data_IF_061554126413
#
_entry.id   IF_061554126413
#
_cell.length_a   1.000
_cell.length_b   1.000
_cell.length_c   1.000
_cell.angle_alpha   90.00
_cell.angle_beta   90.00
_cell.angle_gamma   90.00
#
_symmetry.space_group_name_H-M   'P 1'
#
loop_
_entity.id
_entity.type
_entity.pdbx_description
1 polymer ?
#
# COMPACT_ATOMS: atom_id res chain seq x y z
N UNK A 1 -11.96 -49.48 25.86
CA UNK A 1 -12.41 -48.55 25.51
C UNK A 1 -11.61 -47.31 25.98
N UNK A 2 -11.35 -46.57 26.92
CA UNK A 2 -10.43 -45.55 27.35
C UNK A 2 -9.68 -45.15 26.03
N UNK A 3 -8.83 -45.80 25.57
CA UNK A 3 -7.55 -45.37 24.77
C UNK A 3 -7.99 -45.10 23.19
N UNK A 4 -8.96 -45.82 22.81
CA UNK A 4 -9.59 -45.46 21.44
C UNK A 4 -10.58 -44.39 21.97
N UNK A 5 -11.07 -44.23 22.92
CA UNK A 5 -11.61 -42.80 22.69
C UNK A 5 -10.85 -41.44 22.97
N UNK A 6 -10.00 -41.52 23.53
CA UNK A 6 -8.50 -40.99 23.57
C UNK A 6 -7.85 -40.53 22.08
N UNK A 7 -7.96 -41.78 21.58
CA UNK A 7 -7.16 -41.46 19.88
C UNK A 7 -8.23 -40.44 18.97
N UNK A 8 -9.78 -41.18 18.94
CA UNK A 8 -10.74 -40.26 18.50
C UNK A 8 -11.06 -38.78 18.83
N UNK A 9 -11.23 -38.48 19.84
CA UNK A 9 -11.12 -37.19 20.71
C UNK A 9 -9.71 -36.07 20.20
N UNK A 10 -8.33 -36.78 19.73
CA UNK A 10 -7.38 -35.61 19.28
C UNK A 10 -7.53 -35.86 17.89
N UNK A 11 -7.83 -37.18 17.14
CA UNK A 11 -8.34 -36.67 15.34
C UNK A 11 -9.25 -35.46 15.41
N UNK A 12 -10.32 -35.46 16.12
CA UNK A 12 -11.49 -34.55 16.21
C UNK A 12 -10.88 -33.15 16.08
N UNK A 13 -9.90 -32.89 17.48
CA UNK A 13 -9.13 -31.56 17.34
C UNK A 13 -8.43 -31.23 16.40
N UNK A 14 -7.62 -32.16 15.70
CA UNK A 14 -6.59 -31.63 14.49
C UNK A 14 -7.79 -31.66 13.66
N UNK A 15 -8.57 -32.04 13.10
CA UNK A 15 -9.97 -32.04 12.45
C UNK A 15 -10.30 -30.31 12.00
N UNK A 16 -11.14 -29.85 13.75
CA UNK A 16 -11.32 -28.68 14.04
C UNK A 16 -9.79 -27.69 14.04
N UNK A 17 -8.65 -27.95 14.50
CA UNK A 17 -7.67 -26.82 14.08
C UNK A 17 -7.29 -26.83 12.86
N UNK A 18 -7.78 -27.24 11.73
CA UNK A 18 -7.33 -27.13 10.34
C UNK A 18 -8.42 -27.00 10.08
N UNK A 19 -9.64 -26.90 10.14
CA UNK A 19 -10.98 -26.36 9.69
C UNK A 19 -11.02 -24.68 10.20
N UNK A 20 -10.56 -24.66 11.24
CA UNK A 20 -10.61 -22.93 11.75
C UNK A 20 -9.11 -22.01 11.04
N UNK A 21 -7.56 -22.58 11.16
CA UNK A 21 -6.64 -22.74 10.10
C UNK A 21 -7.34 -22.07 8.65
N UNK A 22 -8.00 -22.97 7.92
CA UNK A 22 -8.72 -23.08 6.73
C UNK A 22 -9.60 -21.54 6.68
N UNK A 23 -10.47 -21.24 7.37
CA UNK A 23 -11.26 -20.20 7.76
C UNK A 23 -10.79 -19.03 8.05
N UNK A 24 -9.81 -18.92 8.48
CA UNK A 24 -8.98 -17.78 9.01
C UNK A 24 -8.09 -17.05 7.63
N UNK A 25 -7.67 -18.25 6.89
CA UNK A 25 -6.99 -18.12 5.68
C UNK A 25 -8.02 -17.38 4.70
N UNK A 26 -9.22 -17.89 4.75
CA UNK A 26 -9.91 -17.48 3.62
C UNK A 26 -10.81 -15.85 4.14
N UNK A 27 -10.36 -15.88 5.23
CA UNK A 27 -11.33 -14.43 6.04
C UNK A 27 -10.17 -13.46 5.40
N UNK A 28 -8.85 -13.78 5.43
CA UNK A 28 -7.70 -12.74 5.24
C UNK A 28 -7.61 -12.63 3.89
N UNK A 29 -7.51 -13.70 3.30
CA UNK A 29 -7.78 -13.58 1.42
C UNK A 29 -8.90 -12.38 1.27
N UNK A 30 -10.17 -12.34 1.61
CA UNK A 30 -11.31 -11.62 1.48
C UNK A 30 -11.05 -10.65 1.55
N UNK A 31 -10.54 -10.24 3.18
CA UNK A 31 -9.95 -8.63 3.67
C UNK A 31 -8.98 -8.28 2.38
N UNK A 32 -7.89 -8.91 1.89
CA UNK A 32 -6.76 -8.43 1.35
C UNK A 32 -7.63 -7.99 0.14
N UNK A 33 -8.52 -8.80 -0.78
CA UNK A 33 -9.08 -8.83 -2.09
C UNK A 33 -10.11 -7.36 -1.87
N UNK A 34 -10.59 -7.28 -0.75
CA UNK A 34 -11.20 -6.08 -0.45
C UNK A 34 -10.77 -4.45 -0.61
N UNK A 35 -9.36 -4.57 0.22
CA UNK A 35 -8.72 -3.37 0.19
C UNK A 35 -7.88 -3.44 -1.18
N UNK A 36 -7.61 -4.49 -1.91
CA UNK A 36 -6.96 -4.71 -3.25
C UNK A 36 -7.74 -3.44 -4.42
N UNK A 37 -9.33 -3.74 -4.23
CA UNK A 37 -10.10 -2.97 -5.26
C UNK A 37 -10.77 -1.59 -4.69
N UNK A 38 -10.27 -1.29 -3.43
CA UNK A 38 -10.67 0.21 -2.54
C UNK A 38 -9.29 1.20 -2.96
N UNK A 39 -8.34 0.91 -3.48
CA UNK A 39 -7.12 1.61 -3.44
C UNK A 39 -6.95 1.76 -4.83
N UNK A 40 -6.25 3.05 -4.96
CA UNK A 40 -5.59 3.64 -6.46
C UNK A 40 -3.99 3.43 -6.32
N UNK A 41 -3.71 2.14 -6.84
CA UNK A 41 -1.74 2.94 -6.28
C UNK A 41 -0.61 4.00 -7.24
N UNK A 42 -0.08 4.23 -7.15
CA UNK A 42 1.13 5.06 -7.90
C UNK A 42 2.26 4.77 -8.10
N UNK A 43 2.82 4.79 -9.28
CA UNK A 43 4.29 4.28 -8.95
C UNK A 43 4.60 5.15 -10.66
N UNK A 44 6.06 5.78 -10.43
CA UNK A 44 7.12 6.17 -11.30
C UNK A 44 8.38 5.49 -11.63
N UNK A 45 8.35 4.90 -12.57
CA UNK A 45 9.72 3.77 -12.85
C UNK A 45 10.76 4.22 -13.60
N UNK A 46 11.86 4.42 -13.14
CA UNK A 46 13.00 5.33 -13.66
C UNK A 46 13.46 4.11 -15.21
N UNK A 47 13.85 5.21 -15.73
CA UNK A 47 14.73 4.44 -17.01
C UNK A 47 15.37 3.29 -16.86
N UNK A 48 16.81 4.04 -15.64
CA UNK A 48 17.34 2.71 -15.55
C UNK A 48 18.05 3.00 -13.70
N UNK A 49 18.93 2.05 -12.97
CA UNK A 49 19.12 2.30 -11.63
C UNK A 49 20.37 3.57 -11.62
N UNK A 50 20.67 3.84 -12.84
CA UNK A 50 21.59 5.03 -12.33
C UNK A 50 21.32 6.24 -11.20
N UNK A 51 22.20 6.84 -11.07
CA UNK A 51 21.41 7.94 -10.01
C UNK A 51 21.35 8.90 -10.93
N UNK A 52 21.35 9.22 -12.11
CA UNK A 52 20.82 10.18 -13.18
C UNK A 52 19.09 10.02 -13.12
N UNK A 53 19.00 9.04 -13.49
CA UNK A 53 17.90 8.07 -13.69
C UNK A 53 16.96 8.09 -12.46
N UNK A 54 17.24 7.74 -11.78
CA UNK A 54 16.46 7.57 -10.38
C UNK A 54 16.35 8.76 -9.57
N UNK A 55 17.47 10.22 -9.98
CA UNK A 55 16.89 11.58 -9.36
C UNK A 55 15.88 11.93 -10.63
N UNK A 56 16.17 12.24 -11.94
CA UNK A 56 15.06 12.09 -12.84
C UNK A 56 13.38 11.60 -12.41
N UNK A 57 13.68 10.21 -12.02
CA UNK A 57 12.03 10.12 -11.58
C UNK A 57 11.81 10.60 -10.59
N UNK A 58 12.77 11.32 -9.36
CA UNK A 58 12.01 11.76 -8.52
C UNK A 58 11.68 13.27 -8.69
N UNK A 59 12.21 14.14 -9.15
CA UNK A 59 11.86 15.20 -10.22
C UNK A 59 10.71 15.06 -10.76
N UNK A 60 10.33 14.11 -11.42
CA UNK A 60 8.86 13.74 -12.30
C UNK A 60 7.76 13.68 -11.39
N UNK A 61 8.25 12.90 -10.41
CA UNK A 61 7.60 12.53 -9.63
C UNK A 61 6.93 13.46 -8.63
N UNK A 62 7.51 14.21 -8.18
CA UNK A 62 7.46 15.75 -7.31
C UNK A 62 6.27 16.52 -8.13
N UNK A 63 6.34 17.15 -9.30
CA UNK A 63 5.79 17.98 -10.43
C UNK A 63 4.50 16.92 -10.80
N UNK A 64 4.59 15.78 -11.00
CA UNK A 64 3.13 14.86 -10.94
C UNK A 64 2.36 14.61 -9.74
N UNK A 65 2.81 14.95 -8.46
CA UNK A 65 2.19 15.05 -7.08
C UNK A 65 1.66 16.32 -7.00
N UNK A 66 2.52 17.05 -7.42
CA UNK A 66 1.92 18.77 -7.00
C UNK A 66 0.97 18.87 -8.31
N UNK A 67 0.93 18.30 -9.25
CA UNK A 67 -0.50 18.56 -9.88
C UNK A 67 -2.00 18.08 -9.56
N UNK A 68 -1.39 16.95 -9.69
CA UNK A 68 -2.44 15.67 -9.02
C UNK A 68 -3.28 16.12 -7.78
N UNK A 69 -2.62 16.26 -6.76
CA UNK A 69 -2.53 16.77 -5.37
C UNK A 69 -3.82 18.17 -5.53
N UNK A 70 -4.05 18.96 -6.20
CA UNK A 70 -5.28 19.73 -6.43
C UNK A 70 -6.18 18.71 -7.51
N UNK A 71 -6.24 18.24 -8.06
CA UNK A 71 -7.12 17.48 -8.78
C UNK A 71 -8.04 16.42 -7.94
N UNK A 72 -7.08 15.44 -7.08
CA UNK A 72 -7.69 15.01 -6.43
C UNK A 72 -8.22 15.31 -5.19
N UNK A 73 -8.25 16.43 -4.96
CA UNK A 73 -8.61 17.22 -3.39
C UNK A 73 -9.64 16.89 -3.01
N UNK A 74 -10.51 16.95 -3.70
CA UNK A 74 -12.13 17.00 -4.09
C UNK A 74 -12.86 15.60 -4.46
N UNK A 75 -11.77 14.56 -4.48
CA UNK A 75 -12.53 13.18 -5.40
C UNK A 75 -13.17 12.66 -4.00
N UNK A 76 -14.08 12.29 -4.08
CA UNK A 76 -15.19 11.60 -3.27
C UNK A 76 -15.11 9.90 -3.11
N UNK A 77 -14.67 9.39 -4.31
CA UNK A 77 -14.59 7.61 -4.33
C UNK A 77 -13.72 7.79 -5.28
N UNK A 78 -13.26 6.20 -5.42
CA UNK A 78 -11.93 5.32 -6.64
C UNK A 78 -12.36 5.52 -8.01
N UNK A 79 -13.83 5.90 -7.82
CA UNK A 79 -14.27 6.17 -9.78
C UNK A 79 -13.97 7.19 -10.04
N UNK A 80 -14.47 8.35 -9.28
CA UNK A 80 -13.89 9.92 -9.39
C UNK A 80 -12.86 9.85 -9.69
N UNK A 81 -12.02 9.10 -8.52
CA UNK A 81 -10.75 9.46 -8.38
C UNK A 81 -9.49 9.24 -10.06
N UNK A 82 -10.20 7.54 -10.76
CA UNK A 82 -9.98 6.76 -11.33
C UNK A 82 -10.36 7.66 -12.73
N UNK A 83 -11.49 8.54 -13.15
CA UNK A 83 -11.84 9.24 -14.13
C UNK A 83 -10.68 10.36 -13.67
N UNK A 84 -10.48 11.49 -13.11
CA UNK A 84 -9.88 12.51 -12.77
C UNK A 84 -8.66 11.76 -13.27
N UNK A 85 -7.88 11.01 -12.97
CA UNK A 85 -6.26 10.17 -13.60
C UNK A 85 -7.07 10.51 -15.05
N UNK A 86 -7.53 9.71 -15.85
CA UNK A 86 -7.70 9.49 -16.91
C UNK A 86 -7.77 10.66 -17.62
N UNK A 87 -8.70 11.86 -17.62
CA UNK A 87 -9.01 12.53 -17.87
C UNK A 87 -7.64 13.78 -17.85
N UNK A 88 -6.89 13.32 -16.88
CA UNK A 88 -5.86 14.34 -17.13
C UNK A 88 -4.55 13.31 -17.17
N UNK A 89 -4.66 12.32 -17.86
CA UNK A 89 -3.25 11.69 -18.22
C UNK A 89 -2.30 12.59 -19.71
N UNK A 90 -2.77 13.29 -20.30
CA UNK A 90 -2.13 13.51 -21.41
C UNK A 90 -1.35 14.43 -20.55
N UNK A 91 -1.62 15.65 -19.51
CA UNK A 91 -1.15 16.74 -18.72
C UNK A 91 -0.21 15.67 -18.38
N UNK A 92 -0.32 15.15 -17.23
CA UNK A 92 0.92 14.04 -16.64
C UNK A 92 2.29 13.57 -17.66
N UNK A 93 1.61 13.49 -18.94
CA UNK A 93 2.67 12.96 -19.78
C UNK A 93 3.38 14.65 -20.29
N UNK A 94 3.03 15.63 -20.69
CA UNK A 94 3.53 16.40 -20.65
C UNK A 94 4.82 17.06 -19.50
N UNK A 95 3.78 17.04 -18.26
CA UNK A 95 4.97 17.46 -17.55
C UNK A 95 5.81 16.69 -17.17
N UNK A 96 5.92 14.91 -17.68
CA UNK A 96 7.45 14.51 -17.53
C UNK A 96 7.97 14.73 -18.52
N UNK A 97 8.00 14.70 -19.83
CA UNK A 97 8.59 14.92 -20.92
C UNK A 97 9.03 16.55 -20.48
N UNK A 98 8.18 17.81 -19.82
CA UNK A 98 8.92 18.86 -19.81
C UNK A 98 10.22 18.87 -18.74
N UNK A 99 10.10 17.46 -17.54
CA UNK A 99 11.17 17.71 -16.59
C UNK A 99 12.41 16.62 -17.39
N UNK A 100 12.04 15.45 -18.29
CA UNK A 100 12.10 15.07 -18.97
C UNK A 100 13.94 16.00 -20.36
N UNK A 101 13.20 16.99 -20.52
CA UNK A 101 13.83 17.48 -21.87
C UNK A 101 14.78 19.08 -21.29
N UNK A 102 14.17 19.26 -19.63
CA UNK A 102 14.77 20.30 -18.84
C UNK A 102 16.10 19.89 -18.56
N UNK A 103 15.74 18.63 -18.16
CA UNK A 103 17.40 17.63 -17.75
C UNK A 103 17.91 17.29 -18.76
N UNK A 104 17.93 17.34 -20.10
CA UNK A 104 19.14 17.44 -21.11
C UNK A 104 18.48 16.04 -21.83
N UNK A 105 17.84 15.15 -21.34
CA UNK A 105 17.31 13.75 -21.75
C UNK A 105 16.28 13.78 -23.04
N UNK A 106 15.91 12.71 -23.77
CA UNK A 106 15.03 12.53 -25.07
C UNK A 106 14.14 10.98 -24.93
N UNK A 107 13.80 10.80 -23.61
CA UNK A 107 13.26 9.43 -23.03
C UNK A 107 11.93 9.52 -23.36
N UNK A 108 11.08 8.38 -23.62
CA UNK A 108 10.02 8.47 -24.07
C UNK A 108 9.13 8.57 -22.63
N UNK A 109 7.55 8.42 -22.07
CA UNK A 109 7.11 8.77 -21.02
C UNK A 109 6.12 7.25 -21.43
N UNK A 110 5.66 6.51 -21.13
CA UNK A 110 4.70 5.66 -21.01
C UNK A 110 3.56 5.74 -19.56
N UNK A 111 2.39 6.02 -19.81
CA UNK A 111 1.66 5.89 -18.39
C UNK A 111 0.39 4.81 -18.70
N UNK A 112 0.16 4.51 -17.47
CA UNK A 112 -1.16 3.17 -18.09
C UNK A 112 -1.63 3.07 -16.32
N UNK A 113 -3.25 2.48 -16.61
CA UNK A 113 -3.84 2.73 -15.79
C UNK A 113 -4.73 1.28 -15.83
N UNK A 114 -4.08 0.22 -15.03
CA UNK A 114 -4.43 -1.06 -15.09
C UNK A 114 -3.93 -1.95 -13.98
N UNK A 115 -4.27 -2.95 -13.59
CA UNK A 115 -4.42 -4.26 -12.29
C UNK A 115 -3.15 -4.84 -12.35
N UNK A 116 -1.97 -4.33 -11.12
CA UNK A 116 -1.02 -4.35 -11.25
C UNK A 116 -0.66 -5.11 -10.17
N UNK A 117 0.93 -6.05 -10.21
CA UNK A 117 1.88 -7.17 -8.77
C UNK A 117 2.63 -5.59 -7.92
N UNK A 118 2.18 -5.29 -6.68
CA UNK A 118 2.46 -4.64 -5.69
C UNK A 118 3.14 -5.77 -4.97
N UNK A 119 4.55 -5.35 -4.10
CA UNK A 119 5.24 -6.18 -3.12
C UNK A 119 4.61 -5.55 -1.83
N UNK A 120 4.74 -5.76 -1.00
CA UNK A 120 4.15 -5.84 0.70
C UNK A 120 4.99 -3.94 0.74
N UNK A 121 3.99 -3.04 1.16
CA UNK A 121 4.67 -1.92 1.11
C UNK A 121 4.07 -0.81 2.84
N UNK A 122 5.43 -0.35 3.37
CA UNK A 122 4.73 0.44 4.58
C UNK A 122 4.60 1.65 4.07
N UNK A 123 3.42 2.26 4.91
CA UNK A 123 3.60 4.07 4.88
C UNK A 123 3.33 4.31 6.55
N UNK A 124 4.15 4.99 6.73
CA UNK A 124 4.16 5.47 8.58
C UNK A 124 3.49 4.20 9.62
N UNK A 125 2.62 4.41 9.79
CA UNK A 125 1.75 3.47 10.49
C UNK A 125 1.05 2.60 9.80
N UNK A 126 1.31 2.27 8.57
CA UNK A 126 0.25 1.13 8.06
C UNK A 126 1.60 0.09 7.20
N UNK A 127 0.74 -0.80 6.92
CA UNK A 127 1.79 -2.02 5.72
C UNK A 127 0.68 -2.33 5.22
N UNK A 128 0.48 -2.09 3.47
CA UNK A 128 -0.13 -2.70 2.38
C UNK A 128 0.48 -3.84 2.02
N UNK A 129 -0.32 -5.42 2.35
CA UNK A 129 0.05 -6.71 1.90
C UNK A 129 0.38 -6.58 0.27
N UNK A 130 1.19 -7.53 -0.31
CA UNK A 130 1.38 -7.83 -1.38
C UNK A 130 0.26 -8.62 -2.19
N UNK A 131 -0.25 -7.68 -3.30
CA UNK A 131 -1.40 -8.46 -4.22
C UNK A 131 -1.40 -7.12 -5.35
N UNK A 132 -2.99 -7.50 -6.12
CA UNK A 132 -3.04 -7.11 -7.40
C UNK A 132 -3.71 -6.00 -7.59
N UNK A 133 -3.37 -4.81 -7.35
CA UNK A 133 -4.00 -3.21 -6.87
C UNK A 133 -4.04 -2.43 -8.36
N UNK A 134 -5.35 -1.82 -8.66
CA UNK A 134 -5.12 -1.24 -9.76
C UNK A 134 -4.22 0.08 -9.38
N UNK A 135 -3.42 0.50 -10.63
CA UNK A 135 -2.27 1.17 -10.35
C UNK A 135 -2.09 1.99 -11.66
N UNK A 136 -1.93 3.22 -11.32
CA UNK A 136 -1.56 4.56 -12.51
C UNK A 136 0.13 4.22 -12.21
N UNK A 137 0.45 3.94 -13.62
CA UNK A 137 1.93 3.70 -13.77
C UNK A 137 2.55 5.11 -14.52
N UNK A 138 3.65 5.65 -14.41
CA UNK A 138 4.45 6.13 -15.48
C UNK A 138 5.72 5.48 -15.21
N UNK A 139 6.06 5.70 -16.68
CA UNK A 139 7.22 4.50 -16.99
C UNK A 139 8.42 5.34 -17.88
N UNK A 140 9.16 5.75 -17.55
CA UNK A 140 10.27 6.50 -18.32
C UNK A 140 11.48 5.58 -19.03
N UNK A 141 11.48 5.79 -19.97
CA UNK A 141 11.99 5.37 -21.29
C UNK A 141 12.02 3.66 -21.29
N UNK A 142 12.75 2.52 -21.22
CA UNK A 142 12.71 1.49 -21.24
C UNK A 142 12.27 0.83 -19.71
N UNK A 143 12.13 1.77 -18.71
CA UNK A 143 11.67 1.32 -17.11
C UNK A 143 12.10 -0.25 -16.71
N UNK A 144 13.73 -0.10 -16.67
CA UNK A 144 14.48 -1.02 -16.06
C UNK A 144 14.70 -0.91 -14.35
N UNK A 145 14.14 0.64 -14.15
CA UNK A 145 14.94 1.52 -12.96
C UNK A 145 14.33 1.06 -11.74
N UNK A 146 14.44 1.00 -10.62
CA UNK A 146 13.78 1.04 -9.42
C UNK A 146 12.64 1.84 -9.40
N UNK A 147 11.29 1.73 -8.46
CA UNK A 147 10.18 1.82 -8.70
C UNK A 147 10.21 3.31 -7.31
N UNK A 148 9.20 3.90 -7.74
CA UNK A 148 8.94 5.04 -6.73
C UNK A 148 7.32 4.52 -6.25
N UNK A 149 7.20 4.19 -4.65
CA UNK A 149 5.65 3.69 -4.58
C UNK A 149 5.15 4.50 -3.96
N UNK A 150 3.29 4.61 -3.86
CA UNK A 150 2.56 5.55 -3.49
C UNK A 150 1.21 5.03 -3.57
N UNK A 151 0.22 5.84 -2.68
CA UNK A 151 -1.30 5.04 -2.74
C UNK A 151 -1.70 6.78 -3.08
N UNK A 152 -2.38 6.74 -4.11
CA UNK A 152 -2.85 8.12 -5.19
C UNK A 152 -4.53 8.41 -4.51
N UNK A 153 -5.08 7.12 -4.39
CA UNK A 153 -6.26 7.19 -3.74
C UNK A 153 -6.31 5.87 -2.67
N UNK A 154 -6.79 6.44 -1.32
CA UNK A 154 -6.81 7.48 -0.90
C UNK A 154 -5.37 8.15 -1.08
N UNK A 155 -5.67 9.78 -1.12
CA UNK A 155 -4.88 10.60 -1.11
C UNK A 155 -3.63 10.41 -0.43
N UNK A 156 -2.95 9.84 -0.21
CA UNK A 156 -1.43 9.62 0.64
C UNK A 156 -0.45 10.07 0.00
N UNK A 157 -0.25 9.86 -1.24
CA UNK A 157 0.98 10.82 -2.02
C UNK A 157 1.48 12.38 -1.48
N UNK A 158 0.39 12.60 -1.15
CA UNK A 158 0.30 14.28 -0.39
C UNK A 158 0.89 14.65 0.51
N UNK A 159 0.52 13.44 1.63
CA UNK A 159 1.37 12.92 2.62
C UNK A 159 2.72 13.84 2.94
N UNK A 160 3.11 14.76 3.74
CA UNK A 160 4.42 14.97 4.17
C UNK A 160 5.11 14.20 5.14
N UNK A 161 6.12 13.35 5.14
CA UNK A 161 6.63 12.27 5.74
C UNK A 161 7.73 13.27 6.29
N UNK A 162 8.03 14.30 6.43
CA UNK A 162 8.58 15.11 7.08
C UNK A 162 8.14 15.58 8.31
N UNK A 163 6.66 15.82 8.46
CA UNK A 163 5.95 16.13 9.65
C UNK A 163 5.45 14.62 10.71
N UNK A 164 6.50 13.50 10.34
CA UNK A 164 6.31 12.51 11.45
C UNK A 164 4.85 12.05 12.04
N UNK A 165 4.54 12.04 13.01
CA UNK A 165 3.38 12.07 13.53
C UNK A 165 2.37 12.99 13.07
N UNK A 166 2.41 13.30 12.64
CA UNK A 166 1.13 14.50 11.77
C UNK A 166 0.88 13.66 10.55
N UNK A 167 1.79 13.36 9.95
CA UNK A 167 1.89 11.94 8.92
C UNK A 167 0.97 10.95 9.02
N UNK A 168 1.41 10.65 10.25
CA UNK A 168 0.64 9.24 10.64
C UNK A 168 -0.97 9.46 10.52
N UNK A 169 -1.46 10.39 11.81
CA UNK A 169 -2.72 10.70 11.38
C UNK A 169 -3.36 11.25 10.40
N UNK A 170 -2.90 12.14 9.41
CA UNK A 170 -3.34 12.26 7.51
C UNK A 170 -3.42 10.43 7.66
N UNK A 171 -2.45 10.22 7.16
CA UNK A 171 -2.51 8.63 6.54
C UNK A 171 -3.90 7.88 7.20
N UNK A 172 -3.95 7.80 8.65
CA UNK A 172 -4.74 6.87 9.46
C UNK A 172 -6.56 7.37 8.87
N UNK A 173 -6.49 8.53 9.07
CA UNK A 173 -7.72 9.55 8.99
C UNK A 173 -8.14 9.32 7.19
N UNK A 174 -7.13 9.20 6.24
CA UNK A 174 -7.38 9.01 5.22
C UNK A 174 -7.87 7.42 4.17
N UNK A 175 -7.74 6.87 5.32
CA UNK A 175 -7.60 5.28 5.54
C UNK A 175 -8.73 4.63 5.65
N UNK A 176 -9.52 5.35 6.92
CA UNK A 176 -10.64 4.61 7.59
C UNK A 176 -11.54 5.75 6.62
N UNK A 177 -11.33 6.62 5.93
CA UNK A 177 -12.49 7.16 4.82
C UNK A 177 -12.67 5.93 4.09
N UNK A 178 -11.83 4.87 3.80
CA UNK A 178 -12.19 4.09 2.57
C UNK A 178 -12.38 2.69 3.28
N UNK A 179 -11.97 2.60 4.32
CA UNK A 179 -11.41 1.03 4.51
C UNK A 179 -12.46 1.40 5.95
N UNK A 180 -12.92 -0.12 5.87
CA UNK A 180 -13.61 -0.57 7.28
C UNK A 180 -13.07 -0.72 8.57
N UNK A 181 -12.91 -1.25 9.60
CA UNK A 181 -12.67 -1.34 10.88
C UNK A 181 -11.55 -2.34 10.26
N UNK A 182 -11.95 -3.69 9.88
CA UNK A 182 -11.81 -5.09 9.73
C UNK A 182 -10.48 -4.83 9.02
N UNK A 183 -10.34 -4.04 7.63
CA UNK A 183 -9.60 -4.07 6.57
C UNK A 183 -8.60 -2.77 7.45
N UNK A 184 -8.41 -1.79 8.03
CA UNK A 184 -7.61 -1.10 8.55
C UNK A 184 -7.16 -1.44 9.32
N UNK A 185 -7.65 -2.50 10.31
CA UNK A 185 -7.09 -2.95 11.54
C UNK A 185 -5.72 -4.03 10.74
N UNK A 186 -6.49 -4.67 9.82
CA UNK A 186 -5.39 -5.99 9.19
C UNK A 186 -3.83 -5.58 8.57
N UNK A 187 -3.97 -3.61 8.08
CA UNK A 187 -3.12 -3.30 7.77
C UNK A 187 -2.23 -1.93 8.99
N UNK A 188 -3.00 -2.10 10.21
CA UNK A 188 -2.56 -1.32 11.13
C UNK A 188 -1.18 -2.03 11.49
N UNK A 189 0.08 -1.11 11.52
CA UNK A 189 0.93 -1.56 12.82
C UNK A 189 0.88 -1.17 13.95
N UNK A 190 0.50 0.00 14.30
CA UNK A 190 0.44 0.37 15.74
C UNK A 190 -0.01 -0.89 16.70
N UNK A 191 -1.40 -1.43 16.21
CA UNK A 191 -1.52 -2.94 17.18
C UNK A 191 -0.90 -3.60 17.45
N UNK A 192 0.41 -4.18 16.04
CA UNK A 192 1.33 -5.06 16.48
C UNK A 192 2.09 -4.31 17.30
N UNK A 193 2.52 -3.65 17.49
CA UNK A 193 3.53 -2.40 18.37
C UNK A 193 2.87 -2.80 19.72
N UNK A 194 1.73 -2.53 20.05
CA UNK A 194 1.02 -2.40 21.45
C UNK A 194 1.19 -3.57 21.53
N UNK A 195 0.52 -4.56 21.04
CA UNK A 195 0.13 -6.25 21.73
C UNK A 195 1.88 -6.96 22.15
N UNK A 196 2.46 -6.83 21.25
CA UNK A 196 3.89 -7.54 21.85
C UNK A 196 4.41 -6.61 23.04
N UNK A 197 4.15 -5.52 22.84
CA UNK A 197 4.85 -4.52 24.25
C UNK A 197 4.39 -5.19 25.23
N UNK A 198 2.95 -5.07 25.20
CA UNK A 198 1.80 -5.63 26.32
C UNK A 198 2.07 -7.12 26.85
N UNK A 199 2.52 -8.00 25.83
CA UNK A 199 2.71 -9.67 26.14
C UNK A 199 4.08 -9.20 26.87
N UNK A 200 5.46 -8.33 26.34
CA UNK A 200 6.34 -8.08 27.21
C UNK A 200 6.53 -8.04 28.27
N UNK A 201 5.82 -6.80 28.34
CA UNK A 201 5.71 -6.27 29.86
C UNK A 201 4.97 -7.60 30.93
N UNK A 202 4.21 -8.41 30.25
CA UNK A 202 3.06 -9.20 30.83
C UNK A 202 3.96 -10.17 31.47
N UNK A 203 5.31 -10.97 30.57
CA UNK A 203 6.23 -12.04 30.83
C UNK A 203 6.97 -11.99 31.81
N UNK A 204 7.70 -9.97 32.17
CA UNK A 204 8.64 -10.04 32.61
C UNK A 204 7.91 -9.69 33.75
N UNK A 205 6.54 -9.26 34.13
CA UNK A 205 5.66 -8.80 35.51
C UNK A 205 5.59 -10.20 36.06
N UNK A 206 5.55 -11.36 35.32
CA UNK A 206 5.44 -12.82 35.87
C UNK A 206 6.40 -13.25 36.24
N UNK A 207 7.72 -13.01 35.67
CA UNK A 207 9.04 -13.45 35.95
C UNK A 207 9.77 -12.85 37.18
N UNK A 208 9.49 -11.55 37.72
CA UNK A 208 9.57 -10.42 39.13
C UNK A 208 8.62 -11.38 39.85
N UNK A 209 7.68 -12.15 39.84
CA UNK A 209 7.20 -12.16 40.88
C UNK A 209 6.99 -14.14 41.34
N UNK A 210 8.59 -14.45 41.11
CA UNK A 210 8.91 -16.19 41.29
C UNK A 210 10.19 -15.14 42.28
#
# INVERSE_FOLDING_TARGET
MKRGFKVFMVVILVIFTFSISKIIEIRNECIKNSIENKLIRFHVIANSDNVKDQKLKLEIKDEIIKYMSFKLKDSKDINESRKIIKDNDKKIKDIAYKVIKQNGYNYNVITTLSKENFPIKTYGNITLPQGKYEAYRVIIGEGEGHNWWCVMFPPLCFVDVTKGEVANEETEENMKKVLNSAEYNSINNAQFKFKVVETVKNIKNKNSSK
#
